data_IF_119463462994
#
_entry.id   IF_119463462994
#
_cell.length_a   1.000
_cell.length_b   1.000
_cell.length_c   1.000
_cell.angle_alpha   90.00
_cell.angle_beta   90.00
_cell.angle_gamma   90.00
#
_symmetry.space_group_name_H-M   'P 1'
#
loop_
_entity.id
_entity.type
_entity.pdbx_description
1 polymer ?
#
# COMPACT_ATOMS: atom_id res chain seq x y z
N UNK A 1 74.50 53.98 11.95
CA UNK A 1 75.82 52.97 12.39
C UNK A 1 76.82 54.14 11.63
N UNK A 2 77.96 55.16 12.24
CA UNK A 2 78.56 55.99 11.81
C UNK A 2 80.59 55.81 11.54
N UNK A 3 80.69 55.23 10.73
CA UNK A 3 81.85 54.42 9.87
C UNK A 3 82.50 55.74 9.64
N UNK A 4 83.73 55.87 10.53
CA UNK A 4 84.40 56.94 10.46
C UNK A 4 85.98 56.42 9.74
N UNK A 5 86.57 56.11 8.41
CA UNK A 5 88.05 55.83 8.38
C UNK A 5 88.71 57.05 7.65
N UNK A 6 89.63 57.55 8.81
CA UNK A 6 90.80 58.46 8.29
C UNK A 6 91.99 57.70 7.47
N UNK A 7 92.36 57.26 6.60
CA UNK A 7 93.06 56.77 6.06
C UNK A 7 93.77 58.21 5.21
N UNK A 8 94.98 58.51 5.51
CA UNK A 8 96.33 59.02 5.08
C UNK A 8 97.30 58.15 4.35
N UNK A 9 97.15 58.19 3.28
CA UNK A 9 98.61 57.47 2.28
C UNK A 9 98.26 56.75 0.83
N UNK A 10 98.86 56.72 0.17
CA UNK A 10 98.83 55.96 -0.85
C UNK A 10 97.71 55.67 -2.31
N UNK A 11 97.98 56.76 -2.74
CA UNK A 11 96.90 56.88 -4.30
C UNK A 11 96.35 55.39 -4.70
N UNK A 12 96.88 54.37 -4.02
CA UNK A 12 97.11 53.28 -4.75
C UNK A 12 95.81 52.22 -3.82
N UNK A 13 95.25 52.52 -2.72
CA UNK A 13 94.46 52.01 -1.50
C UNK A 13 93.23 52.58 -2.06
N UNK A 14 93.39 53.67 -2.38
CA UNK A 14 91.84 54.43 -2.89
C UNK A 14 91.08 53.27 -4.12
N UNK A 15 92.13 53.31 -4.56
CA UNK A 15 91.06 51.86 -6.10
C UNK A 15 90.89 50.84 -5.51
N UNK A 16 91.42 50.21 -4.52
CA UNK A 16 91.12 49.23 -3.94
C UNK A 16 89.73 49.07 -3.32
N UNK A 17 89.76 50.32 -2.45
CA UNK A 17 89.00 50.37 -1.74
C UNK A 17 87.39 50.65 -2.59
N UNK A 18 87.69 51.40 -3.89
CA UNK A 18 86.27 51.33 -4.42
C UNK A 18 86.03 50.06 -5.57
N UNK A 19 86.92 49.27 -5.46
CA UNK A 19 86.63 48.28 -6.34
C UNK A 19 85.78 47.20 -5.49
N UNK A 20 86.48 47.08 -3.69
CA UNK A 20 85.69 46.22 -2.71
C UNK A 20 83.96 46.99 -2.60
N UNK A 21 83.63 48.26 -2.55
CA UNK A 21 82.93 48.79 -2.77
C UNK A 21 81.87 48.68 -3.86
N UNK A 22 82.05 48.68 -4.99
CA UNK A 22 81.45 48.21 -6.38
C UNK A 22 80.90 47.06 -6.11
N UNK A 23 82.37 45.98 -6.20
CA UNK A 23 81.63 44.10 -6.15
C UNK A 23 80.64 44.22 -4.36
N UNK A 24 80.99 44.61 -3.28
CA UNK A 24 79.62 44.35 -2.42
C UNK A 24 78.51 44.93 -2.85
N UNK A 25 78.35 46.12 -3.65
CA UNK A 25 77.05 46.57 -4.19
C UNK A 25 76.54 45.88 -5.02
N UNK A 26 77.11 45.60 -5.89
CA UNK A 26 77.31 44.36 -7.31
C UNK A 26 76.88 42.88 -6.09
N UNK A 27 77.64 42.56 -5.53
CA UNK A 27 76.81 41.10 -4.85
C UNK A 27 75.83 41.67 -4.16
N UNK A 28 75.39 42.45 -3.22
CA UNK A 28 74.26 43.02 -2.56
C UNK A 28 73.01 43.20 -3.29
N UNK A 29 72.81 43.95 -4.62
CA UNK A 29 72.01 44.20 -5.63
C UNK A 29 71.55 42.72 -6.02
N UNK A 30 72.49 41.63 -6.88
CA UNK A 30 71.94 40.27 -7.20
C UNK A 30 71.74 39.45 -5.75
N UNK A 31 72.14 39.62 -4.28
CA UNK A 31 71.45 38.90 -3.22
C UNK A 31 69.84 39.25 -3.49
N UNK A 32 69.83 40.86 -3.10
CA UNK A 32 68.61 41.83 -2.97
C UNK A 32 67.64 41.32 -4.17
N UNK A 33 67.72 41.56 -5.74
CA UNK A 33 67.09 41.31 -6.54
C UNK A 33 66.51 39.70 -6.93
N UNK A 34 67.93 39.17 -6.16
CA UNK A 34 67.73 37.24 -6.57
C UNK A 34 66.81 36.74 -5.58
N UNK A 35 65.89 37.51 -4.43
CA UNK A 35 65.65 37.01 -3.27
C UNK A 35 64.51 37.80 -3.30
N UNK A 36 63.95 38.40 -3.66
CA UNK A 36 62.87 38.59 -3.80
C UNK A 36 62.10 37.83 -4.66
N UNK A 37 61.50 36.75 -4.14
CA UNK A 37 60.31 35.63 -4.29
C UNK A 37 58.98 37.17 -4.96
N UNK A 38 59.02 36.55 -6.06
CA UNK A 38 58.05 37.40 -6.81
C UNK A 38 56.86 36.66 -6.03
N UNK A 39 56.21 37.15 -5.18
CA UNK A 39 54.74 37.30 -4.55
C UNK A 39 54.07 38.02 -5.84
N UNK A 40 53.44 37.36 -6.56
CA UNK A 40 52.77 37.39 -7.77
C UNK A 40 51.19 37.57 -6.68
N UNK A 41 50.90 38.88 -6.63
CA UNK A 41 49.81 38.77 -6.30
C UNK A 41 48.89 38.14 -6.99
N UNK A 42 48.53 37.07 -6.08
CA UNK A 42 47.56 35.58 -6.79
C UNK A 42 46.56 36.37 -7.38
N UNK A 43 45.94 36.74 -8.68
CA UNK A 43 44.91 37.16 -9.23
C UNK A 43 44.07 36.20 -8.02
N UNK A 44 43.04 37.34 -7.94
CA UNK A 44 41.46 37.02 -6.85
C UNK A 44 40.84 35.55 -7.34
N UNK A 45 40.90 34.57 -7.07
CA UNK A 45 40.01 33.47 -7.61
C UNK A 45 38.40 33.84 -7.72
N UNK A 46 37.87 33.74 -9.05
CA UNK A 46 36.61 34.56 -9.01
C UNK A 46 35.89 33.02 -9.00
N UNK A 47 34.86 33.20 -8.62
CA UNK A 47 33.63 31.69 -8.60
C UNK A 47 32.69 32.53 -9.87
N UNK A 48 32.86 31.34 -11.12
CA UNK A 48 32.02 31.86 -11.87
C UNK A 48 30.80 31.28 -12.24
N UNK A 49 30.38 30.20 -11.81
CA UNK A 49 29.41 29.08 -12.08
C UNK A 49 28.98 28.34 -10.88
N UNK A 50 27.72 28.01 -10.96
CA UNK A 50 27.64 26.92 -9.89
C UNK A 50 26.66 25.74 -10.86
N UNK A 51 26.09 24.91 -11.01
CA UNK A 51 25.66 24.27 -11.50
C UNK A 51 25.21 22.82 -10.67
N UNK A 52 23.97 22.18 -10.42
CA UNK A 52 24.00 20.93 -9.95
C UNK A 52 23.41 19.94 -10.41
N UNK A 53 23.66 18.58 -10.57
CA UNK A 53 22.75 17.43 -10.63
C UNK A 53 22.20 16.39 -10.51
N UNK A 54 20.77 16.36 -10.20
CA UNK A 54 19.98 17.14 -10.82
C UNK A 54 19.75 18.24 -11.07
N UNK A 55 19.34 19.53 -11.85
CA UNK A 55 18.86 21.00 -11.97
C UNK A 55 17.78 21.03 -10.65
N UNK A 56 18.50 22.26 -10.16
CA UNK A 56 17.07 22.51 -8.87
C UNK A 56 16.09 23.23 -9.76
N UNK A 57 14.60 23.36 -8.94
CA UNK A 57 14.16 22.06 -8.64
C UNK A 57 14.28 20.82 -8.78
N UNK A 58 14.33 19.64 -8.07
CA UNK A 58 14.40 18.16 -7.97
C UNK A 58 13.31 17.48 -7.25
N UNK A 59 12.82 16.71 -7.93
CA UNK A 59 11.89 15.67 -7.39
C UNK A 59 12.85 14.36 -6.51
N UNK A 60 12.28 14.53 -5.07
CA UNK A 60 13.26 13.12 -4.27
C UNK A 60 12.97 12.45 -4.62
N UNK A 61 14.30 11.38 -5.26
CA UNK A 61 14.15 10.09 -5.85
C UNK A 61 15.07 9.61 -4.89
N UNK A 62 14.56 7.99 -4.11
CA UNK A 62 15.35 7.34 -3.46
C UNK A 62 16.76 7.06 -4.22
N UNK A 63 17.89 6.69 -3.33
CA UNK A 63 18.93 6.11 -3.91
C UNK A 63 20.10 6.71 -4.63
N UNK A 64 19.73 8.05 -5.53
CA UNK A 64 19.87 8.83 -6.31
C UNK A 64 21.31 9.80 -5.49
N UNK A 65 22.05 10.10 -5.99
CA UNK A 65 23.41 10.52 -5.99
C UNK A 65 22.81 12.41 -6.41
N UNK A 66 23.68 13.11 -5.81
CA UNK A 66 23.41 14.11 -6.42
C UNK A 66 24.75 15.07 -6.13
N UNK A 67 24.99 15.96 -7.15
CA UNK A 67 26.41 16.54 -7.22
C UNK A 67 26.06 18.17 -7.60
N UNK A 68 27.36 19.07 -6.82
CA UNK A 68 27.34 20.35 -7.23
C UNK A 68 28.83 20.39 -7.54
N UNK A 69 28.80 21.57 -8.51
CA UNK A 69 29.81 21.91 -9.31
C UNK A 69 30.45 23.43 -9.17
N UNK A 70 31.36 23.87 -8.80
CA UNK A 70 31.49 25.42 -8.72
C UNK A 70 32.67 25.66 -10.04
N UNK A 71 32.27 26.48 -11.09
CA UNK A 71 33.73 26.89 -11.69
C UNK A 71 34.74 27.90 -11.11
N UNK A 72 36.32 27.99 -11.49
CA UNK A 72 36.84 29.43 -10.96
C UNK A 72 37.28 29.84 -12.38
N UNK A 73 37.90 30.85 -12.18
CA UNK A 73 38.76 31.25 -12.97
C UNK A 73 39.59 32.45 -12.05
N UNK A 74 41.06 32.26 -12.60
CA UNK A 74 41.17 31.71 -13.91
C UNK A 74 41.19 30.43 -13.70
N UNK A 75 40.93 29.55 -14.85
CA UNK A 75 41.39 28.23 -14.83
C UNK A 75 42.48 27.65 -14.92
N UNK A 76 43.55 28.42 -15.48
CA UNK A 76 45.15 27.95 -15.46
C UNK A 76 46.03 28.10 -13.79
N UNK A 77 45.26 28.94 -12.66
CA UNK A 77 46.36 28.57 -11.95
C UNK A 77 46.07 27.14 -10.80
N UNK A 78 47.31 26.96 -10.38
CA UNK A 78 47.24 25.73 -9.65
C UNK A 78 46.85 26.71 -8.21
N UNK A 79 45.62 26.69 -8.05
CA UNK A 79 44.61 26.98 -6.92
C UNK A 79 45.78 26.38 -5.92
N UNK A 80 46.06 26.87 -5.09
CA UNK A 80 46.62 25.31 -3.85
C UNK A 80 44.80 26.08 -2.86
N UNK A 81 44.27 24.85 -3.40
CA UNK A 81 43.21 24.66 -3.08
C UNK A 81 43.20 23.72 -1.37
N UNK A 82 44.13 23.74 -1.05
CA UNK A 82 45.13 23.80 0.20
C UNK A 82 43.77 24.32 1.35
N UNK A 83 42.51 23.30 1.61
CA UNK A 83 41.86 24.09 2.33
C UNK A 83 40.30 24.74 2.28
N UNK A 84 39.78 24.35 1.05
CA UNK A 84 38.74 24.62 0.43
C UNK A 84 37.80 24.10 1.24
N UNK A 85 37.21 24.83 2.13
CA UNK A 85 35.79 24.59 2.92
C UNK A 85 34.21 25.01 2.58
N UNK A 86 33.27 23.55 2.51
CA UNK A 86 32.13 23.52 1.84
C UNK A 86 31.12 23.28 3.34
N UNK A 87 30.49 24.61 3.37
CA UNK A 87 29.09 24.38 4.34
C UNK A 87 28.15 24.05 3.18
N UNK A 88 27.16 22.93 4.47
CA UNK A 88 26.18 22.95 3.70
C UNK A 88 25.14 23.19 5.00
N UNK A 89 24.13 24.11 4.72
CA UNK A 89 23.19 24.46 5.32
C UNK A 89 21.72 23.51 4.95
N UNK A 90 20.82 22.80 5.52
CA UNK A 90 19.79 22.57 5.48
C UNK A 90 18.76 23.27 5.99
N UNK A 91 17.83 23.77 5.53
CA UNK A 91 16.65 24.37 6.15
C UNK A 91 15.64 23.93 7.02
N UNK A 92 16.12 22.58 7.60
CA UNK A 92 15.77 21.40 7.93
C UNK A 92 16.34 20.51 9.49
N UNK A 93 17.30 21.27 9.41
CA UNK A 93 17.94 21.53 10.89
C UNK A 93 19.25 21.80 10.56
N UNK A 94 19.07 23.53 11.20
CA UNK A 94 19.46 24.52 11.47
C UNK A 94 21.43 24.58 11.78
N UNK A 95 21.85 23.44 11.74
CA UNK A 95 23.32 22.61 11.94
C UNK A 95 23.94 22.95 10.91
N UNK A 96 25.29 23.70 10.25
CA UNK A 96 25.47 23.68 9.52
C UNK A 96 26.67 22.30 9.04
N UNK A 97 26.89 21.60 8.53
CA UNK A 97 27.80 20.72 8.47
C UNK A 97 28.91 21.31 7.38
N UNK A 98 29.60 21.31 8.27
CA UNK A 98 31.61 21.73 7.50
C UNK A 98 32.38 20.48 7.16
N UNK A 99 32.04 20.69 5.47
CA UNK A 99 32.65 19.19 4.79
C UNK A 99 34.15 19.69 4.22
N UNK A 100 35.38 19.81 4.86
CA UNK A 100 36.33 20.20 4.77
C UNK A 100 37.15 18.95 3.63
N UNK A 101 37.90 19.84 2.63
CA UNK A 101 38.80 18.98 1.43
C UNK A 101 39.28 17.57 1.92
N UNK A 102 38.83 16.77 1.58
CA UNK A 102 39.89 15.14 1.16
C UNK A 102 41.05 15.63 1.06
N UNK A 103 42.16 15.68 1.10
CA UNK A 103 43.25 15.75 1.13
C UNK A 103 43.96 14.40 0.37
N UNK A 104 43.41 13.47 0.43
CA UNK A 104 43.42 12.23 -0.25
C UNK A 104 42.24 11.22 -0.73
N UNK A 105 42.36 10.95 -2.07
CA UNK A 105 41.04 10.35 -2.56
C UNK A 105 40.50 8.86 -2.09
N UNK A 106 40.01 9.04 -0.81
CA UNK A 106 39.18 8.12 -0.27
C UNK A 106 38.34 8.33 0.76
N UNK A 107 37.93 9.21 0.38
CA UNK A 107 36.42 10.10 1.61
C UNK A 107 35.39 10.00 0.45
N UNK A 108 33.95 9.83 1.41
CA UNK A 108 32.77 9.16 0.48
C UNK A 108 32.40 10.48 -0.49
N UNK A 109 32.92 11.78 -0.80
CA UNK A 109 32.48 12.42 -0.68
C UNK A 109 32.99 13.76 -1.90
N UNK A 110 33.81 13.29 -2.21
CA UNK A 110 34.31 14.31 -3.42
C UNK A 110 35.11 12.97 -4.46
N UNK A 111 34.61 13.06 -5.35
CA UNK A 111 35.01 12.27 -6.93
C UNK A 111 35.55 13.97 -7.96
N UNK A 112 37.23 13.64 -7.72
CA UNK A 112 37.78 14.96 -8.86
C UNK A 112 36.90 14.80 -10.07
N UNK A 113 37.01 15.78 -11.21
CA UNK A 113 37.13 15.79 -12.25
C UNK A 113 37.82 16.46 -12.92
N UNK A 114 38.83 15.54 -14.20
CA UNK A 114 39.94 15.77 -14.54
C UNK A 114 40.24 17.02 -15.50
N UNK A 115 39.37 17.78 -15.35
CA UNK A 115 39.63 19.28 -15.67
C UNK A 115 40.00 19.96 -14.71
N UNK A 116 41.10 21.02 -15.59
CA UNK A 116 41.38 21.88 -14.43
C UNK A 116 40.48 23.36 -14.33
N UNK A 117 39.66 23.77 -13.77
CA UNK A 117 39.15 25.04 -13.40
C UNK A 117 37.77 24.35 -12.59
N UNK A 118 37.01 23.14 -12.79
CA UNK A 118 35.59 22.91 -12.15
C UNK A 118 35.76 21.90 -11.28
N UNK A 119 35.63 22.49 -10.28
CA UNK A 119 35.35 21.09 -8.29
C UNK A 119 34.08 20.45 -8.65
N UNK A 120 33.60 19.58 -8.29
CA UNK A 120 32.53 18.58 -7.95
C UNK A 120 32.35 18.11 -6.92
N UNK A 121 31.46 18.29 -6.13
CA UNK A 121 31.17 17.30 -4.85
C UNK A 121 30.11 16.72 -5.27
N UNK A 122 29.94 15.05 -4.81
CA UNK A 122 29.00 14.20 -4.73
C UNK A 122 28.17 13.72 -3.43
N UNK A 123 27.21 14.20 -3.37
CA UNK A 123 26.61 13.48 -2.26
C UNK A 123 26.03 12.62 -1.88
N UNK A 124 25.65 11.42 -1.25
CA UNK A 124 25.42 10.62 -1.08
C UNK A 124 24.07 10.67 -0.80
N UNK A 125 23.18 9.28 -0.47
CA UNK A 125 21.65 9.34 -0.08
C UNK A 125 21.85 10.02 1.02
N UNK A 126 22.42 9.58 2.44
CA UNK A 126 22.63 9.87 3.55
C UNK A 126 22.72 11.34 4.03
N UNK A 127 22.60 12.10 3.15
CA UNK A 127 23.23 14.08 2.94
C UNK A 127 21.84 14.17 2.38
N UNK A 128 21.15 13.43 1.86
CA UNK A 128 19.73 14.38 1.24
C UNK A 128 18.97 13.23 1.62
N UNK A 129 19.07 12.60 2.79
CA UNK A 129 17.93 11.48 3.24
C UNK A 129 16.39 12.10 2.89
N UNK A 130 15.92 13.49 2.98
CA UNK A 130 14.88 13.83 2.75
C UNK A 130 14.56 15.44 1.83
N UNK A 131 12.93 15.30 1.15
CA UNK A 131 12.87 16.51 0.60
C UNK A 131 12.77 17.70 1.19
N UNK A 132 12.77 18.49 0.80
CA UNK A 132 13.24 20.54 1.40
C UNK A 132 13.90 20.85 0.53
N UNK A 133 14.48 22.08 1.42
CA UNK A 133 15.59 22.88 1.37
C UNK A 133 17.11 23.32 1.63
N UNK A 134 18.25 23.31 0.84
CA UNK A 134 19.54 23.17 1.43
C UNK A 134 20.26 24.16 0.57
N UNK A 135 21.13 25.32 1.27
CA UNK A 135 21.41 26.05 0.79
C UNK A 135 22.82 25.62 0.93
N UNK A 136 23.65 26.06 0.06
CA UNK A 136 25.35 25.76 -0.56
C UNK A 136 26.37 26.71 -0.38
N UNK A 137 26.96 27.08 0.05
CA UNK A 137 28.12 28.41 0.02
C UNK A 137 29.50 27.56 -0.32
N UNK A 138 30.00 27.94 -0.80
CA UNK A 138 31.71 27.39 -0.96
C UNK A 138 32.31 28.58 -0.37
N UNK A 139 33.29 28.30 0.42
CA UNK A 139 34.54 29.17 0.93
C UNK A 139 35.60 28.08 0.71
N UNK A 140 36.83 29.89 -0.23
CA UNK A 140 37.97 29.33 -0.23
C UNK A 140 38.91 30.27 0.49
N UNK A 141 39.79 29.28 1.54
CA UNK A 141 40.83 30.11 2.53
C UNK A 141 41.78 30.42 1.34
N UNK A 142 41.89 32.11 1.10
CA UNK A 142 42.83 32.45 0.27
C UNK A 142 44.16 32.73 1.41
N UNK A 143 44.92 32.61 0.99
CA UNK A 143 46.04 32.66 1.65
C UNK A 143 46.79 34.60 2.65
N UNK A 144 45.92 35.43 1.42
CA UNK A 144 45.87 36.89 1.81
C UNK A 144 44.51 37.00 2.91
N UNK A 145 44.07 36.49 3.83
CA UNK A 145 42.93 36.44 4.40
C UNK A 145 41.94 37.38 4.33
N UNK A 146 41.29 37.52 2.72
CA UNK A 146 39.76 37.63 2.02
C UNK A 146 39.30 36.46 2.44
N UNK A 147 38.22 36.05 2.79
CA UNK A 147 36.97 35.39 2.51
C UNK A 147 36.36 35.46 1.62
N UNK A 148 36.93 34.42 0.36
CA UNK A 148 36.55 34.40 -0.90
C UNK A 148 35.27 33.62 -1.06
N UNK A 149 34.16 33.82 -1.01
CA UNK A 149 33.19 32.75 -1.08
C UNK A 149 32.29 33.11 -1.59
N UNK A 150 31.29 32.26 -2.25
CA UNK A 150 30.46 32.20 -3.76
C UNK A 150 28.89 32.88 -2.91
N UNK A 151 28.57 32.97 -3.79
CA UNK A 151 26.97 33.17 -3.81
C UNK A 151 26.44 32.05 -2.77
N UNK A 152 25.36 32.27 -2.08
CA UNK A 152 24.39 31.21 -1.50
C UNK A 152 23.53 30.07 -2.55
N UNK A 153 24.09 28.99 -3.18
CA UNK A 153 23.17 28.33 -4.13
C UNK A 153 21.88 27.82 -3.39
N UNK A 154 20.24 27.99 -3.77
CA UNK A 154 19.26 27.18 -3.14
C UNK A 154 19.27 25.99 -4.07
N UNK A 155 18.96 25.02 -3.10
CA UNK A 155 18.50 23.67 -3.72
C UNK A 155 17.42 23.30 -3.20
N UNK A 156 16.17 23.34 -4.13
CA UNK A 156 15.09 22.48 -3.36
C UNK A 156 14.73 21.35 -4.05
N UNK A 157 14.80 19.86 -3.07
CA UNK A 157 14.03 18.76 -3.47
C UNK A 157 12.77 18.79 -3.02
N UNK A 158 11.50 18.60 -3.89
CA UNK A 158 10.35 18.76 -4.01
C UNK A 158 10.29 17.34 -3.59
N UNK A 159 9.00 17.02 -2.52
CA UNK A 159 8.53 15.89 -1.99
C UNK A 159 8.13 14.33 -3.58
N UNK A 160 8.50 13.29 -4.07
CA UNK A 160 8.00 13.00 -4.92
C UNK A 160 6.11 12.64 -5.05
N UNK A 161 5.89 12.32 -5.88
CA UNK A 161 4.32 12.84 -6.37
C UNK A 161 3.88 11.70 -5.38
N UNK A 162 3.80 10.67 -5.53
CA UNK A 162 2.92 9.32 -4.61
C UNK A 162 3.77 8.26 -4.83
N UNK A 163 3.45 7.66 -3.70
CA UNK A 163 3.66 6.54 -3.66
C UNK A 163 3.03 5.04 -4.26
N UNK A 164 1.83 5.84 -4.83
CA UNK A 164 0.68 5.02 -5.80
C UNK A 164 2.11 4.01 -6.58
N UNK A 165 2.94 4.34 -7.11
CA UNK A 165 3.37 3.69 -8.23
C UNK A 165 4.46 2.27 -7.32
N UNK A 166 4.35 1.71 -6.60
CA UNK A 166 5.60 1.10 -5.39
C UNK A 166 4.32 0.18 -4.67
N UNK A 167 3.03 0.38 -4.72
CA UNK A 167 2.49 -0.10 -3.58
C UNK A 167 1.19 -0.91 -5.20
N UNK A 168 1.23 -2.16 -4.64
CA UNK A 168 -0.29 -3.28 -5.04
C UNK A 168 -0.99 -3.64 -3.94
N UNK A 169 -2.48 -4.09 -4.65
CA UNK A 169 -3.33 -4.89 -3.97
C UNK A 169 -4.26 -5.38 -5.24
N UNK A 170 -3.76 -7.12 -4.50
CA UNK A 170 -4.43 -7.87 -4.82
C UNK A 170 -6.41 -8.64 -4.20
N UNK A 171 -7.07 -8.92 -5.06
CA UNK A 171 -7.65 -9.83 -4.36
C UNK A 171 -7.96 -11.51 -5.26
N UNK A 172 -7.47 -12.55 -5.02
CA UNK A 172 -7.15 -13.95 -4.86
C UNK A 172 -6.18 -13.60 -6.23
N UNK A 173 -5.06 -12.78 -5.89
CA UNK A 173 -3.64 -12.57 -7.04
C UNK A 173 -4.26 -11.69 -8.59
N UNK A 174 -5.25 -11.28 -8.00
CA UNK A 174 -5.97 -9.95 -9.60
C UNK A 174 -6.13 -8.28 -8.86
N UNK A 175 -5.26 -7.77 -9.48
CA UNK A 175 -5.34 -6.29 -9.24
C UNK A 175 -6.65 -5.33 -9.53
N UNK A 176 -7.85 -6.61 -9.32
CA UNK A 176 -8.92 -5.57 -9.78
C UNK A 176 -10.34 -6.23 -8.91
N UNK A 177 -11.25 -5.45 -8.65
CA UNK A 177 -12.72 -6.09 -8.12
C UNK A 177 -13.00 -7.62 -8.41
N UNK A 178 -13.44 -7.98 -7.08
CA UNK A 178 -14.09 -9.31 -7.28
C UNK A 178 -15.49 -9.60 -6.90
N UNK A 179 -16.04 -10.53 -7.33
CA UNK A 179 -17.28 -11.35 -6.74
C UNK A 179 -16.81 -12.55 -6.59
N UNK A 180 -17.79 -13.11 -4.83
CA UNK A 180 -17.30 -14.54 -5.18
C UNK A 180 -18.92 -15.44 -4.17
N UNK A 181 -19.59 -16.35 -4.53
CA UNK A 181 -20.38 -16.87 -3.93
C UNK A 181 -19.82 -17.86 -2.44
N UNK A 182 -20.43 -17.42 -1.49
CA UNK A 182 -20.30 -18.14 -0.45
C UNK A 182 -20.58 -19.62 -0.14
N UNK A 183 -19.47 -20.14 0.16
CA UNK A 183 -18.36 -20.39 1.28
C UNK A 183 -17.20 -19.94 0.83
N UNK A 184 -17.15 -19.38 -0.30
CA UNK A 184 -15.90 -19.47 -0.87
C UNK A 184 -14.66 -18.62 0.15
N UNK A 185 -13.51 -19.05 0.48
CA UNK A 185 -12.34 -17.97 0.79
C UNK A 185 -11.80 -16.98 -0.10
N UNK A 186 -11.48 -15.78 0.56
CA UNK A 186 -10.72 -14.81 -0.23
C UNK A 186 -9.41 -14.69 0.28
N UNK A 187 -8.65 -13.86 -0.54
CA UNK A 187 -7.09 -13.91 -0.26
C UNK A 187 -7.00 -11.98 -0.50
N UNK A 188 -7.20 -10.97 0.41
CA UNK A 188 -6.77 -10.01 -0.02
C UNK A 188 -5.49 -9.90 0.37
N UNK A 189 -4.30 -9.31 -0.68
CA UNK A 189 -3.09 -8.72 -0.51
C UNK A 189 -2.38 -7.29 -1.24
N UNK A 190 -2.00 -6.92 0.50
CA UNK A 190 -1.42 -5.33 -0.02
C UNK A 190 0.41 -5.87 0.26
N UNK A 191 1.08 -5.10 -1.04
CA UNK A 191 2.52 -5.25 -0.61
C UNK A 191 3.03 -4.05 -1.52
N UNK A 192 4.69 -3.77 -1.29
CA UNK A 192 5.41 -2.68 -1.51
C UNK A 192 6.38 -2.97 -1.98
N UNK A 193 7.02 -2.38 -3.10
CA UNK A 193 8.81 -2.58 -3.64
C UNK A 193 9.44 -1.70 -2.43
N UNK A 194 10.28 -2.27 -1.06
CA UNK A 194 11.13 -1.52 -0.16
C UNK A 194 11.89 -1.28 -1.16
N UNK A 195 12.66 -1.93 -1.69
CA UNK A 195 13.95 -1.21 -2.25
C UNK A 195 13.65 0.29 -3.23
N UNK A 196 12.71 0.80 -3.13
CA UNK A 196 12.39 1.80 -3.92
C UNK A 196 12.04 2.85 -2.73
N UNK A 197 12.43 2.63 -1.26
CA UNK A 197 11.78 3.54 -0.66
C UNK A 197 13.50 3.63 0.98
N UNK A 198 14.05 3.13 0.18
CA UNK A 198 15.90 3.05 1.09
C UNK A 198 16.02 2.80 2.39
N UNK A 199 16.61 4.51 2.78
CA UNK A 199 16.58 4.65 4.40
C UNK A 199 15.25 5.05 4.89
N UNK A 200 14.76 5.48 4.09
CA UNK A 200 13.36 6.32 4.78
C UNK A 200 12.21 4.87 4.64
N UNK A 201 12.08 4.30 5.45
CA UNK A 201 10.92 3.20 5.52
C UNK A 201 9.63 3.86 5.69
N UNK A 202 8.48 2.94 4.43
CA UNK A 202 7.08 3.94 4.79
C UNK A 202 6.35 2.89 4.96
N UNK A 203 5.37 3.31 6.20
CA UNK A 203 4.39 2.42 6.57
C UNK A 203 3.15 2.45 6.21
N UNK A 204 2.69 1.07 5.51
CA UNK A 204 1.70 0.81 4.62
C UNK A 204 0.88 -0.06 5.29
N UNK A 205 -0.52 0.56 5.35
CA UNK A 205 -1.81 -0.14 6.17
C UNK A 205 -2.70 -0.59 4.92
N UNK A 206 -3.53 -2.23 5.44
CA UNK A 206 -3.87 -3.04 4.54
C UNK A 206 -5.25 -2.54 5.83
N UNK A 207 -6.43 -2.23 4.79
CA UNK A 207 -7.83 -2.07 5.94
C UNK A 207 -8.74 -2.55 5.30
N UNK A 208 -9.64 -3.38 5.87
CA UNK A 208 -11.05 -3.74 5.45
C UNK A 208 -12.16 -3.00 5.84
N UNK A 209 -13.16 -2.53 5.23
CA UNK A 209 -14.12 -1.70 6.10
C UNK A 209 -13.70 -0.34 6.72
N UNK A 210 -12.51 0.01 6.67
CA UNK A 210 -11.69 0.88 7.90
C UNK A 210 -10.90 0.25 8.66
N UNK A 211 -10.97 -1.30 8.59
CA UNK A 211 -10.52 -1.66 9.58
C UNK A 211 -9.15 -2.24 9.88
N UNK A 212 -8.64 -1.92 10.83
CA UNK A 212 -6.71 -2.52 10.38
C UNK A 212 -6.55 -3.96 10.38
N UNK A 213 -5.85 -4.17 9.32
CA UNK A 213 -5.59 -5.83 9.36
C UNK A 213 -4.41 -5.68 9.74
N UNK A 214 -3.45 -4.69 9.02
CA UNK A 214 -2.24 -4.82 9.40
C UNK A 214 -1.16 -4.10 9.00
N UNK A 215 0.24 -4.17 8.92
CA UNK A 215 1.41 -3.11 8.56
C UNK A 215 2.46 -3.89 7.54
N UNK A 216 2.75 -5.22 7.96
CA UNK A 216 3.24 -5.74 7.23
C UNK A 216 4.19 -6.03 6.12
N UNK A 217 4.89 -6.53 5.35
CA UNK A 217 5.43 -6.37 3.73
C UNK A 217 5.61 -7.89 3.11
N UNK A 218 5.30 -8.53 2.79
CA UNK A 218 3.38 -8.35 2.31
C UNK A 218 1.89 -8.26 3.36
N UNK A 219 1.08 -8.21 3.74
CA UNK A 219 0.14 -8.06 4.27
C UNK A 219 -1.30 -8.42 3.64
N UNK A 220 -1.65 -10.09 3.93
CA UNK A 220 -2.66 -10.60 3.76
C UNK A 220 -3.84 -10.99 4.77
N UNK A 221 -5.14 -10.74 4.01
CA UNK A 221 -6.12 -11.25 4.18
C UNK A 221 -6.80 -12.59 4.27
N UNK A 222 -6.68 -13.61 4.50
CA UNK A 222 -6.66 -14.83 4.32
C UNK A 222 -8.20 -15.45 5.37
N UNK A 223 -9.23 -15.09 4.69
CA UNK A 223 -10.31 -15.54 5.61
C UNK A 223 -11.70 -15.84 4.53
N UNK A 224 -12.65 -16.86 5.07
CA UNK A 224 -14.01 -16.65 4.63
C UNK A 224 -15.02 -15.81 4.95
N UNK A 225 -15.27 -15.16 4.04
CA UNK A 225 -16.37 -13.57 4.82
C UNK A 225 -17.65 -14.51 4.66
N UNK A 226 -18.37 -13.59 5.28
CA UNK A 226 -19.95 -13.66 5.51
C UNK A 226 -19.97 -13.18 4.11
N UNK A 227 -21.58 -13.22 3.54
CA UNK A 227 -22.51 -12.47 2.55
C UNK A 227 -22.29 -10.79 2.28
N UNK A 228 -21.75 -10.25 1.78
CA UNK A 228 -21.85 -8.88 2.15
C UNK A 228 -20.62 -8.01 0.71
N UNK A 229 -20.69 -7.07 0.95
CA UNK A 229 -19.92 -5.87 0.63
C UNK A 229 -18.61 -5.58 1.48
N UNK A 230 -17.06 -5.76 1.12
CA UNK A 230 -16.06 -5.27 1.35
C UNK A 230 -15.27 -4.27 0.77
N UNK A 231 -14.68 -3.67 1.15
CA UNK A 231 -13.79 -2.48 0.73
C UNK A 231 -12.69 -2.68 1.32
N UNK A 232 -11.28 -2.93 0.39
CA UNK A 232 -10.04 -3.48 0.58
C UNK A 232 -9.60 -1.72 0.48
N UNK A 233 -8.73 -1.53 1.30
CA UNK A 233 -8.02 -0.16 1.15
C UNK A 233 -6.65 -0.17 1.57
N UNK A 234 -5.64 -0.42 0.69
CA UNK A 234 -4.51 -0.20 1.04
C UNK A 234 -4.08 1.48 0.63
N UNK A 235 -3.04 1.40 1.82
CA UNK A 235 -2.49 2.84 1.71
C UNK A 235 -1.19 3.48 2.65
N UNK A 236 -0.62 4.64 2.09
CA UNK A 236 0.54 5.13 3.28
C UNK A 236 0.00 6.59 3.61
N UNK A 237 0.30 7.07 4.52
CA UNK A 237 0.38 8.64 4.70
C UNK A 237 1.05 9.12 4.22
N UNK A 238 0.98 10.72 4.63
CA UNK A 238 2.02 11.16 3.71
C UNK A 238 3.36 11.34 4.58
N UNK A 239 4.81 11.43 3.89
CA UNK A 239 5.96 11.38 4.70
C UNK A 239 6.25 12.81 4.00
N UNK A 240 8.04 13.06 5.03
CA UNK A 240 8.66 14.36 4.41
C UNK A 240 9.21 14.01 2.34
N UNK A 241 9.03 12.79 2.22
CA UNK A 241 9.93 12.35 0.98
C UNK A 241 8.76 12.26 -0.11
N UNK A 242 7.61 11.58 0.52
CA UNK A 242 6.60 11.14 -0.25
C UNK A 242 5.08 11.51 0.19
N UNK A 243 4.29 11.82 -0.64
CA UNK A 243 3.20 12.74 -0.63
C UNK A 243 2.01 11.09 -0.66
N UNK A 244 0.82 11.16 0.27
CA UNK A 244 -0.14 9.80 0.73
C UNK A 244 0.10 9.06 -0.65
N UNK A 245 -0.63 7.75 -0.29
CA UNK A 245 -1.40 7.30 -1.79
C UNK A 245 -2.08 6.08 -0.96
N UNK A 246 -3.38 5.71 -1.79
CA UNK A 246 -3.78 4.27 -1.73
C UNK A 246 -4.79 3.94 -2.45
N UNK A 247 -4.74 2.82 -2.67
CA UNK A 247 -5.51 1.46 -3.77
C UNK A 247 -6.50 0.66 -3.26
N UNK A 248 -7.59 0.91 -3.41
CA UNK A 248 -8.72 0.58 -3.54
C UNK A 248 -9.52 -0.69 -3.94
N UNK A 249 -10.25 -1.90 -3.44
CA UNK A 249 -10.61 -2.68 -4.43
C UNK A 249 -11.95 -3.02 -3.83
N UNK A 250 -13.14 -3.24 -4.40
CA UNK A 250 -14.52 -4.23 -3.80
C UNK A 250 -14.38 -5.39 -3.75
N UNK A 251 -15.00 -6.21 -2.96
CA UNK A 251 -15.19 -7.58 -3.03
C UNK A 251 -16.38 -8.14 -2.53
N UNK A 252 -17.46 -8.13 -3.70
CA UNK A 252 -18.91 -8.92 -2.89
C UNK A 252 -18.95 -10.21 -3.19
N UNK A 253 -19.53 -10.74 -1.59
CA UNK A 253 -19.56 -12.43 -1.51
C UNK A 253 -20.96 -12.20 -1.34
N UNK A 254 -21.83 -13.12 -2.39
CA UNK A 254 -22.82 -13.17 -2.88
C UNK A 254 -23.43 -14.62 -1.41
N UNK A 255 -24.87 -14.30 -1.46
CA UNK A 255 -24.99 -14.74 -0.44
C UNK A 255 -26.39 -16.17 -1.81
N UNK A 256 -26.18 -17.40 -0.86
CA UNK A 256 -27.29 -18.17 -1.62
C UNK A 256 -28.66 -17.99 -1.26
N UNK A 257 -29.48 -17.69 -2.14
CA UNK A 257 -31.12 -17.95 -2.06
C UNK A 257 -31.01 -19.52 -2.50
N UNK A 258 -32.27 -20.48 -1.92
CA UNK A 258 -32.84 -21.54 -1.98
C UNK A 258 -34.39 -21.24 -1.73
N UNK A 259 -34.97 -21.03 -2.84
CA UNK A 259 -36.66 -21.17 -3.23
C UNK A 259 -37.28 -22.92 -2.52
N UNK A 260 -38.80 -22.64 -1.90
CA UNK A 260 -39.72 -23.88 -1.90
C UNK A 260 -40.70 -23.20 -2.79
N UNK A 261 -41.25 -24.17 -3.61
CA UNK A 261 -42.29 -24.42 -4.53
C UNK A 261 -43.12 -25.78 -4.14
N UNK A 262 -44.50 -25.66 -2.99
CA UNK A 262 -44.75 -26.80 -3.34
C UNK A 262 -46.47 -26.89 -3.91
N UNK A 263 -46.33 -28.26 -5.06
CA UNK A 263 -47.91 -28.19 -5.92
C UNK A 263 -48.78 -27.94 -5.50
N UNK A 264 -48.92 -27.98 -3.62
CA UNK A 264 -49.91 -27.61 -3.16
C UNK A 264 -49.80 -27.54 -1.63
N UNK A 265 -50.67 -26.64 -0.71
CA UNK A 265 -50.04 -26.11 0.16
C UNK A 265 -51.29 -26.96 1.61
N UNK A 266 -52.35 -27.75 0.86
CA UNK A 266 -53.45 -28.22 1.90
C UNK A 266 -53.81 -29.28 0.96
N UNK A 267 -53.34 -30.58 1.67
CA UNK A 267 -53.49 -31.58 1.49
C UNK A 267 -54.36 -32.23 2.16
N UNK A 268 -54.61 -34.04 1.98
CA UNK A 268 -55.30 -35.10 2.66
C UNK A 268 -53.92 -35.40 3.51
N UNK A 269 -54.20 -36.74 3.99
CA UNK A 269 -52.96 -37.17 4.93
C UNK A 269 -52.88 -38.38 3.85
N UNK A 270 -51.33 -38.77 3.97
CA UNK A 270 -51.16 -39.33 3.12
C UNK A 270 -51.18 -39.21 1.25
N UNK A 271 -51.54 -37.89 0.84
CA UNK A 271 -51.51 -37.54 -0.31
C UNK A 271 -50.31 -37.61 -1.04
N UNK A 272 -49.99 -37.65 -2.10
CA UNK A 272 -48.52 -37.49 -3.00
C UNK A 272 -48.55 -35.53 -2.89
N UNK A 273 -47.40 -35.28 -2.70
CA UNK A 273 -47.25 -34.01 -2.75
C UNK A 273 -45.69 -33.92 -3.63
N UNK A 274 -45.52 -32.55 -4.59
CA UNK A 274 -44.38 -32.70 -4.95
C UNK A 274 -43.75 -30.91 -4.91
N UNK A 275 -42.65 -31.48 -4.22
CA UNK A 275 -41.83 -30.41 -3.84
C UNK A 275 -40.60 -29.80 -4.81
N UNK A 276 -40.68 -28.78 -5.30
CA UNK A 276 -39.37 -28.30 -5.93
C UNK A 276 -39.10 -26.76 -5.36
N UNK A 277 -37.98 -26.30 -6.08
CA UNK A 277 -37.30 -24.74 -6.07
C UNK A 277 -36.28 -24.79 -6.76
N UNK A 278 -35.33 -23.71 -6.75
CA UNK A 278 -34.47 -23.18 -7.30
C UNK A 278 -33.22 -22.81 -6.48
N UNK A 279 -31.91 -22.82 -6.59
CA UNK A 279 -31.30 -22.94 -5.95
C UNK A 279 -30.17 -21.81 -6.82
N UNK A 280 -30.23 -20.46 -6.05
CA UNK A 280 -29.20 -19.60 -6.99
C UNK A 280 -28.59 -18.73 -6.26
N UNK A 281 -27.45 -17.67 -6.41
CA UNK A 281 -26.50 -16.82 -5.40
C UNK A 281 -27.51 -15.52 -5.52
N UNK A 282 -26.95 -14.56 -4.73
CA UNK A 282 -27.83 -13.23 -4.98
C UNK A 282 -27.48 -12.67 -6.35
N UNK A 283 -26.24 -12.78 -7.13
CA UNK A 283 -26.35 -12.32 -8.40
C UNK A 283 -26.28 -13.07 -9.21
N UNK A 284 -27.26 -13.95 -9.08
CA UNK A 284 -27.78 -14.38 -10.25
C UNK A 284 -27.35 -15.80 -10.59
N UNK A 285 -25.92 -16.03 -10.20
CA UNK A 285 -24.87 -17.23 -10.24
C UNK A 285 -25.72 -19.03 -9.94
N UNK A 286 -25.79 -19.63 -10.46
CA UNK A 286 -26.41 -20.84 -10.54
C UNK A 286 -25.89 -21.68 -9.54
N UNK A 287 -26.28 -22.42 -8.34
CA UNK A 287 -26.02 -23.25 -7.41
C UNK A 287 -26.27 -24.51 -8.28
N UNK A 288 -25.58 -25.33 -8.95
CA UNK A 288 -25.49 -26.39 -9.42
C UNK A 288 -24.68 -27.78 -8.97
N UNK A 289 -25.30 -28.89 -8.54
CA UNK A 289 -24.38 -30.03 -8.41
C UNK A 289 -24.48 -29.83 -6.07
N UNK A 290 -25.39 -29.01 -5.78
CA UNK A 290 -25.34 -29.24 -4.54
C UNK A 290 -26.04 -30.14 -4.39
N UNK A 291 -25.72 -31.17 -3.16
CA UNK A 291 -26.23 -31.60 -2.25
C UNK A 291 -27.59 -31.13 -1.39
N UNK A 292 -28.85 -31.47 -1.78
CA UNK A 292 -30.40 -31.33 -1.23
C UNK A 292 -30.52 -32.21 -0.08
N UNK A 293 -31.62 -32.06 0.86
CA UNK A 293 -32.10 -32.68 1.81
C UNK A 293 -33.60 -31.89 2.10
N UNK A 294 -34.99 -32.65 2.31
CA UNK A 294 -36.00 -32.08 2.21
C UNK A 294 -36.43 -32.63 3.47
N UNK A 295 -37.02 -31.89 4.13
CA UNK A 295 -37.70 -32.26 5.35
C UNK A 295 -39.10 -31.80 5.56
N UNK A 296 -39.68 -32.70 6.59
CA UNK A 296 -41.18 -32.33 7.17
C UNK A 296 -40.96 -32.57 8.71
N UNK A 297 -41.09 -31.20 9.24
CA UNK A 297 -41.38 -31.29 10.58
C UNK A 297 -39.85 -32.05 11.20
N UNK A 298 -38.88 -31.90 10.19
CA UNK A 298 -37.45 -32.60 10.45
C UNK A 298 -37.23 -33.59 10.22
N UNK A 299 -38.45 -34.33 9.52
CA UNK A 299 -38.07 -36.08 9.04
C UNK A 299 -37.51 -35.97 7.84
N UNK A 300 -36.96 -36.28 7.18
CA UNK A 300 -36.49 -36.68 5.76
C UNK A 300 -37.21 -37.20 4.84
N UNK A 301 -37.48 -37.00 3.69
CA UNK A 301 -38.32 -37.10 2.99
C UNK A 301 -37.85 -37.25 1.82
N UNK A 302 -36.64 -36.63 1.06
CA UNK A 302 -36.10 -37.12 0.23
C UNK A 302 -34.73 -36.54 0.16
N UNK A 303 -33.63 -36.88 -0.80
CA UNK A 303 -32.48 -36.19 -0.55
C UNK A 303 -32.08 -36.49 -2.14
N UNK A 304 -31.19 -35.49 -2.63
CA UNK A 304 -30.51 -35.44 -4.56
C UNK A 304 -29.32 -34.74 -4.39
N UNK A 305 -29.75 -34.21 -5.56
CA UNK A 305 -28.10 -32.51 -6.14
C UNK A 305 -29.41 -31.89 -6.91
N UNK A 306 -29.22 -30.84 -7.02
CA UNK A 306 -29.15 -29.87 -7.85
C UNK A 306 -29.04 -29.60 -9.20
N UNK A 307 -29.77 -29.46 -10.03
CA UNK A 307 -29.45 -29.99 -11.67
C UNK A 307 -28.61 -28.64 -12.07
N UNK A 308 -28.20 -28.69 -13.72
CA UNK A 308 -27.45 -27.11 -14.08
C UNK A 308 -27.99 -26.42 -14.09
N UNK A 309 -28.94 -26.16 -13.92
CA UNK A 309 -29.98 -24.99 -13.54
C UNK A 309 -30.43 -24.10 -12.16
N UNK A 310 -29.44 -25.20 -11.21
CA UNK A 310 -30.05 -25.04 -9.71
C UNK A 310 -31.56 -25.59 -9.17
N UNK A 311 -32.20 -26.17 -9.99
CA UNK A 311 -33.37 -26.77 -10.24
C UNK A 311 -33.00 -27.68 -9.12
N UNK A 312 -34.13 -27.89 -8.29
CA UNK A 312 -34.37 -29.42 -7.13
C UNK A 312 -35.87 -29.40 -7.30
N UNK A 313 -36.41 -30.80 -7.24
CA UNK A 313 -37.40 -31.36 -6.75
C UNK A 313 -37.01 -32.74 -6.03
N UNK A 314 -39.22 -32.99 -5.20
CA UNK A 314 -38.78 -34.33 -4.28
C UNK A 314 -39.91 -34.33 -4.66
N UNK A 315 -40.40 -35.69 -4.62
CA UNK A 315 -41.96 -36.48 -4.41
C UNK A 315 -41.90 -37.06 -2.70
N UNK A 316 -42.92 -36.29 -2.06
CA UNK A 316 -43.11 -37.11 -1.00
C UNK A 316 -44.92 -37.50 -0.83
N UNK A 317 -45.01 -38.10 0.55
CA UNK A 317 -46.59 -38.37 0.85
C UNK A 317 -46.87 -37.31 2.26
N UNK A 318 -47.74 -36.87 2.50
CA UNK A 318 -48.12 -36.03 2.91
C UNK A 318 -48.01 -36.48 4.78
N UNK A 319 -47.62 -36.30 5.81
CA UNK A 319 -47.89 -37.16 6.75
C UNK A 319 -49.65 -37.51 7.31
N UNK A 320 -49.37 -38.85 7.97
CA UNK A 320 -50.77 -39.02 8.20
C UNK A 320 -51.80 -38.82 9.45
N UNK A 321 -50.57 -37.66 10.18
CA UNK A 321 -52.10 -36.83 10.86
C UNK A 321 -51.74 -35.58 10.68
N UNK A 322 -53.04 -35.21 11.14
CA UNK A 322 -53.71 -33.55 10.94
C UNK A 322 -52.70 -32.84 11.55
N UNK A 323 -52.17 -31.89 10.61
CA UNK A 323 -51.42 -30.55 11.39
C UNK A 323 -51.21 -29.46 10.58
N UNK A 324 -50.76 -28.94 10.74
CA UNK A 324 -49.16 -27.91 10.12
C UNK A 324 -47.80 -28.04 10.41
N UNK A 325 -47.61 -28.63 8.97
CA UNK A 325 -46.24 -29.04 9.18
C UNK A 325 -45.19 -28.04 8.78
N UNK A 326 -43.90 -27.51 9.24
CA UNK A 326 -42.74 -27.33 8.33
C UNK A 326 -42.14 -28.12 7.34
N UNK A 327 -41.90 -27.50 6.48
CA UNK A 327 -41.15 -28.28 4.95
C UNK A 327 -39.93 -27.36 4.65
N UNK A 328 -38.61 -27.94 5.06
CA UNK A 328 -37.73 -27.45 4.86
C UNK A 328 -37.03 -27.57 4.05
N UNK A 329 -35.91 -27.09 3.11
CA UNK A 329 -35.16 -27.43 2.16
C UNK A 329 -33.69 -27.12 2.64
N UNK A 330 -32.49 -28.06 3.10
CA UNK A 330 -31.55 -27.72 3.33
C UNK A 330 -30.41 -28.40 2.07
N UNK A 331 -29.87 -27.20 1.83
CA UNK A 331 -28.12 -28.16 1.27
C UNK A 331 -27.34 -28.33 1.79
N UNK A 332 -26.04 -28.67 0.96
CA UNK A 332 -24.92 -28.83 2.43
C UNK A 332 -23.65 -28.44 1.95
N UNK A 333 -23.53 -28.08 0.77
CA UNK A 333 -21.81 -27.50 0.93
C UNK A 333 -21.77 -26.29 0.99
N UNK A 334 -23.10 -25.51 0.73
CA UNK A 334 -23.29 -23.83 1.18
C UNK A 334 -24.02 -23.39 2.20
N UNK A 335 -24.71 -24.66 2.85
CA UNK A 335 -25.54 -24.49 4.36
C UNK A 335 -26.62 -23.45 4.29
N UNK A 336 -26.90 -23.65 3.24
CA UNK A 336 -28.41 -22.87 2.77
C UNK A 336 -29.56 -23.81 3.19
N UNK A 337 -30.45 -22.76 3.98
CA UNK A 337 -31.77 -23.42 4.21
C UNK A 337 -32.82 -22.59 3.54
N UNK A 338 -34.02 -22.96 3.49
CA UNK A 338 -35.45 -22.89 3.71
C UNK A 338 -36.41 -23.24 4.16
N UNK A 339 -37.66 -22.41 4.58
CA UNK A 339 -38.95 -23.33 5.16
C UNK A 339 -40.14 -22.60 4.91
N UNK A 340 -40.60 -23.64 4.37
CA UNK A 340 -42.42 -23.09 4.02
C UNK A 340 -43.55 -24.19 4.72
N UNK A 341 -44.86 -23.81 4.72
CA UNK A 341 -45.84 -24.63 5.45
C UNK A 341 -46.02 -25.59 4.90
N UNK A 342 -47.11 -26.53 4.97
CA UNK A 342 -47.52 -27.58 4.69
C UNK A 342 -48.83 -27.35 5.72
N UNK A 343 -50.04 -27.56 5.58
CA UNK A 343 -51.31 -27.94 5.91
C UNK A 343 -52.10 -29.17 5.22
N UNK A 344 -51.97 -30.26 6.92
CA UNK A 344 -52.84 -31.43 6.39
C UNK A 344 -53.93 -31.41 6.94
N UNK A 345 -54.82 -31.60 6.38
CA UNK A 345 -56.37 -31.15 6.96
C UNK A 345 -56.87 -31.78 6.01
N UNK A 346 -58.36 -32.33 6.27
CA UNK A 346 -59.28 -32.86 5.22
C UNK A 346 -60.16 -31.30 4.83
N UNK A 347 -59.71 -31.66 3.39
CA UNK A 347 -60.53 -30.66 2.59
C UNK A 347 -61.41 -31.37 2.10
N UNK A 348 -62.65 -30.83 2.55
CA UNK A 348 -64.14 -31.32 2.23
C UNK A 348 -64.03 -30.74 0.97
N UNK A 349 -65.09 -31.06 0.11
CA UNK A 349 -64.88 -30.67 -1.18
C UNK A 349 -66.06 -29.36 -0.89
N UNK A 350 -66.27 -28.53 -2.33
CA UNK A 350 -66.79 -27.34 -2.53
C UNK A 350 -68.06 -27.79 -1.21
N UNK A 351 -68.61 -26.69 -0.42
CA UNK A 351 -69.27 -26.48 0.55
C UNK A 351 -70.61 -27.06 -0.08
N UNK A 352 -71.31 -28.02 -0.03
CA UNK A 352 -72.55 -28.77 -0.35
C UNK A 352 -73.77 -28.08 -0.87
N UNK A 353 -74.43 -27.86 -2.06
CA UNK A 353 -75.00 -27.14 -2.87
C UNK A 353 -76.16 -27.75 -2.13
N UNK A 354 -76.75 -27.09 -1.19
CA UNK A 354 -77.89 -27.83 -0.21
C UNK A 354 -78.50 -28.80 0.69
N UNK A 355 -79.07 -29.09 1.28
CA UNK A 355 -79.34 -29.84 2.29
C UNK A 355 -80.29 -31.07 2.01
N UNK A 356 -80.34 -31.46 0.68
CA UNK A 356 -81.06 -32.13 -0.59
C UNK A 356 -80.57 -33.72 -0.97
N UNK A 357 -79.48 -33.76 -1.03
CA UNK A 357 -78.57 -34.47 -1.62
C UNK A 357 -77.29 -35.04 -0.62
N UNK A 358 -78.29 -35.10 1.03
CA UNK A 358 -76.88 -36.06 1.95
C UNK A 358 -77.09 -37.57 2.04
N UNK A 359 -76.13 -38.37 1.78
CA UNK A 359 -76.48 -39.70 2.64
C UNK A 359 -75.92 -39.78 4.03
N UNK A 360 -77.20 -39.99 5.21
CA UNK A 360 -76.55 -39.90 6.14
C UNK A 360 -76.62 -41.54 6.41
N UNK A 361 -75.22 -42.05 7.03
CA UNK A 361 -74.88 -43.79 7.40
C UNK A 361 -75.05 -43.60 9.15
N UNK A 362 -75.85 -44.04 9.63
CA UNK A 362 -75.70 -44.16 10.92
C UNK A 362 -75.50 -45.86 11.71
N UNK A 363 -74.60 -45.83 11.94
CA UNK A 363 -74.09 -47.70 12.49
C UNK A 363 -73.93 -47.42 14.01
N UNK A 364 -74.74 -47.98 14.64
CA UNK A 364 -74.66 -48.21 16.19
C UNK A 364 -73.25 -49.45 16.68
N UNK A 365 -72.55 -48.85 17.27
CA UNK A 365 -71.51 -49.64 18.01
C UNK A 365 -72.10 -49.73 19.40
N UNK A 366 -71.79 -51.02 19.79
CA UNK A 366 -71.58 -51.50 21.40
C UNK A 366 -69.94 -50.63 21.88
N UNK A 367 -69.40 -49.93 22.88
CA UNK A 367 -68.16 -49.65 23.53
C UNK A 367 -68.64 -49.98 24.65
N UNK A 368 -67.36 -50.61 25.64
CA UNK A 368 -67.77 -50.90 26.84
C UNK A 368 -66.99 -49.47 27.88
N UNK A 369 -67.68 -48.99 28.24
CA UNK A 369 -66.97 -47.18 29.18
C UNK A 369 -66.17 -48.53 30.51
N UNK A 370 -65.47 -47.59 31.39
CA UNK A 370 -64.60 -47.67 31.95
C UNK A 370 -65.17 -48.12 33.38
N UNK A 371 -66.26 -48.34 33.12
CA UNK A 371 -66.88 -49.00 34.65
C UNK A 371 -67.54 -50.75 33.85
N UNK A 372 -66.94 -50.89 32.66
CA UNK A 372 -67.49 -52.65 32.28
C UNK A 372 -68.71 -52.12 31.31
N UNK A 373 -69.74 -50.93 31.69
CA UNK A 373 -71.49 -51.10 30.87
C UNK A 373 -71.23 -50.74 29.58
N UNK A 374 -71.40 -51.52 28.69
CA UNK A 374 -72.13 -51.42 27.34
C UNK A 374 -73.01 -50.21 27.29
N UNK A 375 -72.29 -49.53 26.44
CA UNK A 375 -72.85 -48.16 26.30
C UNK A 375 -73.27 -48.12 24.31
N UNK A 376 -74.32 -47.96 23.76
CA UNK A 376 -74.71 -47.25 22.12
C UNK A 376 -73.98 -46.40 21.68
N UNK A 377 -72.88 -46.19 20.85
CA UNK A 377 -72.47 -44.70 19.94
C UNK A 377 -72.89 -45.19 18.97
N UNK A 378 -73.79 -44.04 18.64
CA UNK A 378 -73.95 -43.55 16.61
C UNK A 378 -72.93 -43.42 16.39
N UNK A 379 -72.33 -43.93 15.60
CA UNK A 379 -71.34 -42.92 14.45
C UNK A 379 -72.10 -42.46 13.04
N UNK A 380 -72.23 -41.39 12.88
CA UNK A 380 -73.00 -40.62 12.27
C UNK A 380 -71.66 -40.69 10.56
N UNK A 381 -71.67 -41.47 9.24
CA UNK A 381 -71.00 -40.94 8.77
C UNK A 381 -71.89 -39.97 7.65
N UNK A 382 -71.34 -38.52 7.51
CA UNK A 382 -72.28 -37.63 6.78
C UNK A 382 -71.31 -37.81 4.84
N UNK A 383 -71.89 -38.73 3.76
CA UNK A 383 -71.73 -38.71 2.32
C UNK A 383 -72.49 -37.56 1.48
N UNK A 384 -71.87 -36.81 0.57
CA UNK A 384 -72.07 -36.16 -0.66
C UNK A 384 -72.32 -36.83 -1.24
N UNK A 385 -72.86 -37.44 -2.52
CA UNK A 385 -72.90 -38.16 -3.79
C UNK A 385 -72.27 -36.94 -4.50
N UNK A 386 -70.81 -37.26 -5.36
CA UNK A 386 -70.16 -36.62 -6.13
C UNK A 386 -71.24 -36.05 -7.31
#
# INVERSE_FOLDING_TARGET
MKLFLGVKGSKALSKIAAYLLISFFVVYQLYFLGNTQLIFAATPIVFDLNQSTPASPATYIANQNKSFSVSITPASAPADANGVIFQIGRNITLAYSNVTRCANGGQTACTWNDSVGVFRINFTEAQFDRAGVSNFTWFANDSSGAGNKTDTIRYALNQNSSTLNFMNLTINDTESSKEYSFPAGSNATGWYNSAAFGASPITFTLLRNGSSIGTTNPISDVQQLSAAAYNYTYYADDTTNFSSARKELSLVVSSLNVTIFLNTTKVWWNDSIYASGLASFTNGTIDANDAFRFFINGIDQCSGTTNSSGGWSCKFRAPVEIGTFEARISLTATTASNTTILYVRPSYGPTPIGTSDRSVYENPFLIQDENGRLKTVIIRITAWPR
#
